data_IF_542669480979
#
_entry.id   IF_542669480979
#
_cell.length_a   1.000
_cell.length_b   1.000
_cell.length_c   1.000
_cell.angle_alpha   90.00
_cell.angle_beta   90.00
_cell.angle_gamma   90.00
#
_symmetry.space_group_name_H-M   'P 1'
#
loop_
_entity.id
_entity.type
_entity.pdbx_description
1 polymer ?
#
# COMPACT_ATOMS: atom_id res chain seq x y z
N UNK A 1 -1.47 -93.67 -0.93
CA UNK A 1 -2.05 -92.50 -2.08
C UNK A 1 -2.91 -91.33 -1.24
N UNK A 2 -4.21 -91.84 -0.06
CA UNK A 2 -4.82 -90.86 0.72
C UNK A 2 -4.16 -90.17 1.83
N UNK A 3 -3.07 -90.55 2.29
CA UNK A 3 -2.45 -90.32 3.36
C UNK A 3 -1.78 -88.65 3.00
N UNK A 4 -0.90 -88.78 1.82
CA UNK A 4 -0.23 -88.06 1.68
C UNK A 4 -0.60 -86.91 1.02
N UNK A 5 -2.21 -86.92 0.21
CA UNK A 5 -2.69 -85.88 0.10
C UNK A 5 -3.64 -84.75 1.48
N UNK A 6 -3.77 -85.61 2.48
CA UNK A 6 -4.18 -84.81 3.73
C UNK A 6 -3.15 -83.82 4.20
N UNK A 7 -1.59 -84.17 4.52
CA UNK A 7 -0.98 -83.52 4.74
C UNK A 7 -0.07 -82.09 3.88
N UNK A 8 -0.57 -82.07 2.62
CA UNK A 8 -0.22 -81.31 1.55
C UNK A 8 -1.56 -80.34 1.64
N UNK A 9 -2.46 -81.04 2.07
CA UNK A 9 -3.64 -79.62 2.28
C UNK A 9 -3.35 -78.90 3.74
N UNK A 10 -3.32 -79.52 4.58
CA UNK A 10 -2.28 -78.51 5.90
C UNK A 10 -1.33 -77.91 5.84
N UNK A 11 -0.67 -78.07 4.23
CA UNK A 11 0.64 -76.87 4.60
C UNK A 11 -0.09 -75.92 4.38
N UNK A 12 -0.93 -75.68 3.63
CA UNK A 12 -1.60 -74.50 2.80
C UNK A 12 -2.50 -73.59 3.53
N UNK A 13 -2.76 -73.76 4.69
CA UNK A 13 -3.35 -73.12 5.19
C UNK A 13 -3.28 -72.81 6.52
N UNK A 14 -1.32 -72.72 6.89
CA UNK A 14 -0.67 -72.10 7.91
C UNK A 14 0.07 -70.59 6.79
N UNK A 15 -0.38 -69.94 6.26
CA UNK A 15 0.00 -68.84 5.72
C UNK A 15 -0.60 -67.69 7.06
N UNK A 16 0.57 -66.93 7.63
CA UNK A 16 0.37 -66.25 8.63
C UNK A 16 -0.43 -65.18 7.77
N UNK A 17 -1.79 -64.63 8.30
CA UNK A 17 -2.70 -63.35 7.85
C UNK A 17 -1.51 -61.98 8.47
N UNK A 18 -0.41 -61.54 7.86
CA UNK A 18 -0.10 -60.56 8.29
C UNK A 18 -1.04 -59.45 7.61
N UNK A 19 -1.52 -59.15 9.07
CA UNK A 19 -2.42 -58.34 8.99
C UNK A 19 -1.65 -56.71 9.00
N UNK A 20 -1.50 -56.45 7.62
CA UNK A 20 -1.38 -55.14 6.91
C UNK A 20 -1.87 -54.37 7.64
N UNK A 21 -2.12 -53.89 9.23
CA UNK A 21 -2.50 -52.54 9.60
C UNK A 21 -2.23 -51.41 8.71
N UNK A 22 -2.82 -51.51 7.29
CA UNK A 22 -2.70 -49.88 6.83
C UNK A 22 -3.25 -49.61 7.89
N UNK A 23 -2.52 -47.89 8.64
CA UNK A 23 -2.97 -47.09 9.39
C UNK A 23 -3.63 -45.79 7.74
N UNK A 24 -4.47 -46.14 7.63
CA UNK A 24 -5.22 -44.61 6.84
C UNK A 24 -4.54 -43.66 7.17
N UNK A 25 -4.05 -42.39 6.35
CA UNK A 25 -3.78 -41.36 6.56
C UNK A 25 -4.46 -40.57 7.79
N UNK A 26 -4.75 -40.54 8.34
CA UNK A 26 -5.13 -39.57 9.20
C UNK A 26 -5.41 -38.37 8.66
N UNK A 27 -6.36 -38.09 8.09
CA UNK A 27 -6.41 -36.67 7.46
C UNK A 27 -6.11 -35.51 8.78
N UNK A 28 -4.83 -35.03 8.86
CA UNK A 28 -4.27 -33.67 9.50
C UNK A 28 -5.50 -32.78 9.23
N UNK A 29 -6.19 -32.34 10.33
CA UNK A 29 -6.64 -31.03 10.09
C UNK A 29 -5.94 -30.29 9.77
N UNK A 30 -6.94 -29.38 8.94
CA UNK A 30 -6.17 -28.71 7.93
C UNK A 30 -5.56 -27.05 8.88
N UNK A 31 -6.21 -27.33 10.15
CA UNK A 31 -5.41 -26.28 11.17
C UNK A 31 -4.07 -26.79 11.85
N UNK A 32 -4.00 -28.11 12.14
CA UNK A 32 -2.56 -28.85 12.17
C UNK A 32 -1.49 -28.84 11.36
N UNK A 33 -1.90 -28.89 10.01
CA UNK A 33 -1.04 -28.63 9.14
C UNK A 33 -0.33 -26.89 9.17
N UNK A 34 -1.32 -26.42 9.37
CA UNK A 34 -0.77 -25.00 9.18
C UNK A 34 -0.14 -24.49 10.31
N UNK A 35 -0.33 -25.13 11.64
CA UNK A 35 0.64 -24.99 12.60
C UNK A 35 1.96 -25.77 12.71
N UNK A 36 1.85 -26.80 12.13
CA UNK A 36 3.22 -27.33 11.74
C UNK A 36 4.37 -26.91 10.77
N UNK A 37 3.51 -26.21 9.84
CA UNK A 37 3.97 -25.15 8.51
C UNK A 37 5.04 -24.12 9.37
N UNK A 38 3.90 -23.44 10.14
CA UNK A 38 4.67 -22.35 10.73
C UNK A 38 5.54 -22.58 11.89
N UNK A 39 5.57 -23.87 12.79
CA UNK A 39 6.79 -24.36 13.36
C UNK A 39 7.61 -24.73 12.46
N UNK A 40 7.48 -25.22 11.45
CA UNK A 40 8.91 -25.26 10.60
C UNK A 40 9.49 -23.78 10.37
N UNK A 41 8.68 -23.05 9.85
CA UNK A 41 9.78 -21.51 9.55
C UNK A 41 10.24 -20.90 10.44
N UNK A 42 9.47 -21.22 11.52
CA UNK A 42 10.35 -20.38 12.90
C UNK A 42 11.45 -21.26 13.03
N UNK A 43 11.79 -22.75 12.77
CA UNK A 43 12.49 -23.06 13.00
C UNK A 43 14.00 -23.10 11.72
N UNK A 44 13.12 -22.63 10.73
CA UNK A 44 14.60 -22.54 9.13
C UNK A 44 14.68 -20.98 9.71
N UNK A 45 14.05 -20.19 10.17
CA UNK A 45 14.52 -18.79 10.70
C UNK A 45 15.91 -18.81 11.68
N UNK A 46 15.19 -19.56 13.08
CA UNK A 46 16.28 -19.50 13.68
C UNK A 46 17.33 -19.96 13.36
N UNK A 47 17.37 -21.13 12.69
CA UNK A 47 18.55 -22.07 12.31
C UNK A 47 19.36 -20.70 10.74
N UNK A 48 19.21 -19.92 10.13
CA UNK A 48 19.59 -19.03 9.43
C UNK A 48 18.80 -19.36 8.14
N UNK A 49 18.12 -20.51 7.78
CA UNK A 49 17.57 -20.38 6.44
C UNK A 49 16.68 -19.36 6.24
N UNK A 50 16.62 -19.13 4.72
CA UNK A 50 15.34 -18.45 4.17
C UNK A 50 13.73 -18.86 4.70
N UNK A 51 13.25 -18.42 5.42
CA UNK A 51 11.69 -19.05 5.60
C UNK A 51 11.01 -18.63 5.02
N UNK A 52 10.93 -17.30 4.02
CA UNK A 52 10.13 -16.98 2.85
C UNK A 52 10.76 -16.35 1.69
N UNK A 53 10.81 -16.43 0.52
CA UNK A 53 11.29 -15.87 -1.17
C UNK A 53 10.11 -14.79 -1.14
N UNK A 54 9.34 -14.66 -0.92
CA UNK A 54 7.72 -13.16 -1.96
C UNK A 54 7.54 -13.07 -0.32
N UNK A 55 6.79 -12.03 -0.51
CA UNK A 55 5.78 -11.12 0.10
C UNK A 55 4.92 -10.00 -0.85
N UNK A 56 3.77 -10.30 -0.44
CA UNK A 56 2.97 -8.80 -1.04
C UNK A 56 2.02 -8.34 -0.13
N UNK A 57 2.62 -7.03 0.03
CA UNK A 57 1.74 -5.99 1.15
C UNK A 57 0.94 -4.78 0.13
N UNK A 58 -0.45 -4.80 0.89
CA UNK A 58 -1.09 -3.50 0.73
C UNK A 58 -1.23 -2.54 2.27
N UNK A 59 -1.23 -1.64 1.98
CA UNK A 59 -0.86 -0.64 2.83
C UNK A 59 -1.37 0.91 2.73
N UNK A 60 -2.26 1.78 3.91
CA UNK A 60 -2.73 2.89 3.84
C UNK A 60 -1.42 3.74 4.07
N UNK A 61 -1.36 4.82 3.75
CA UNK A 61 -0.21 5.48 3.83
C UNK A 61 -0.82 7.00 4.20
N UNK A 62 -0.25 7.82 5.32
CA UNK A 62 -0.71 9.15 6.26
C UNK A 62 0.59 9.58 6.40
N UNK A 63 0.83 10.71 5.38
CA UNK A 63 1.95 11.49 5.00
C UNK A 63 1.29 12.72 6.02
N UNK A 64 2.58 13.71 6.50
CA UNK A 64 2.35 15.39 6.66
C UNK A 64 1.53 16.02 6.13
N UNK A 65 1.38 16.14 5.06
CA UNK A 65 0.55 16.81 4.02
C UNK A 65 -0.27 16.25 2.81
N UNK A 66 -0.66 15.14 3.56
CA UNK A 66 -1.59 13.96 2.70
C UNK A 66 -1.87 13.11 3.29
N UNK A 67 -2.52 11.60 2.38
CA UNK A 67 -2.97 10.55 2.53
C UNK A 67 -2.51 9.41 1.11
N UNK A 68 -2.30 8.43 1.46
CA UNK A 68 -2.36 7.63 0.08
C UNK A 68 -2.78 6.30 0.70
N UNK A 69 -2.11 5.27 -0.74
CA UNK A 69 -2.74 3.92 -0.17
C UNK A 69 -0.88 3.54 -1.22
N UNK A 70 -0.58 2.39 -0.68
CA UNK A 70 0.96 2.10 -1.22
C UNK A 70 0.71 0.18 -1.60
N UNK A 71 1.29 -0.42 -2.30
CA UNK A 71 1.20 -1.75 -2.64
C UNK A 71 2.99 -1.70 -3.00
N UNK A 72 3.04 -2.99 -2.44
CA UNK A 72 4.86 -3.86 -2.40
C UNK A 72 5.15 -5.01 -2.64
N UNK A 73 5.61 -5.56 -3.52
CA UNK A 73 6.21 -6.71 -3.64
C UNK A 73 7.33 -6.82 -3.07
N UNK A 74 7.93 -7.41 -2.38
CA UNK A 74 9.23 -8.52 -1.48
C UNK A 74 9.70 -9.36 -2.19
N UNK A 75 11.36 -9.27 -2.27
CA UNK A 75 12.28 -10.61 -2.78
C UNK A 75 13.16 -10.67 -1.90
N UNK A 76 12.84 -11.99 -0.83
CA UNK A 76 14.22 -12.09 0.54
C UNK A 76 15.46 -12.41 -1.07
N UNK A 77 16.06 -12.09 -0.53
CA UNK A 77 17.91 -12.03 -0.82
C UNK A 77 18.32 -13.15 0.35
N UNK A 78 18.26 -12.56 1.49
CA UNK A 78 18.62 -14.00 2.11
C UNK A 78 17.63 -13.11 3.17
N UNK A 79 18.12 -13.40 4.69
CA UNK A 79 17.30 -13.96 6.07
C UNK A 79 17.36 -11.69 6.57
N UNK A 80 18.61 -11.43 6.18
CA UNK A 80 18.72 -10.28 6.56
C UNK A 80 18.57 -8.72 5.78
N UNK A 81 17.89 -9.16 4.09
CA UNK A 81 18.26 -8.68 3.11
C UNK A 81 16.97 -9.03 2.20
N UNK A 82 16.25 -8.08 1.11
CA UNK A 82 15.07 -7.79 0.96
C UNK A 82 15.40 -7.03 -0.22
N UNK A 83 14.97 -7.13 -1.29
CA UNK A 83 14.42 -6.26 -1.63
C UNK A 83 13.02 -5.90 -2.25
N UNK A 84 12.38 -4.62 -2.32
CA UNK A 84 11.14 -4.14 -2.45
C UNK A 84 10.93 -3.55 -3.68
N UNK A 85 10.14 -3.66 -4.08
CA UNK A 85 9.20 -3.25 -5.62
C UNK A 85 7.60 -2.43 -4.84
N UNK A 86 7.89 -1.29 -4.93
CA UNK A 86 6.78 -0.18 -4.23
C UNK A 86 6.13 0.39 -5.19
N UNK A 87 4.87 0.01 -5.25
CA UNK A 87 3.57 1.35 -5.85
C UNK A 87 3.09 2.33 -5.00
N UNK A 88 2.99 3.25 -4.64
CA UNK A 88 2.19 4.33 -3.94
C UNK A 88 1.92 5.31 -5.20
N UNK A 89 0.38 5.77 -4.66
CA UNK A 89 -0.58 6.68 -5.02
C UNK A 89 -0.87 7.55 -3.71
N UNK A 90 -0.60 8.63 -3.56
CA UNK A 90 -0.81 9.67 -2.71
C UNK A 90 -1.94 10.91 -3.48
N UNK A 91 -2.86 11.41 -2.15
CA UNK A 91 -3.48 13.00 -2.64
C UNK A 91 -1.94 13.84 -1.69
N UNK A 92 -1.74 14.73 -2.14
CA UNK A 92 -1.02 15.97 -1.16
C UNK A 92 -1.91 17.44 -1.80
N UNK A 93 -1.94 17.57 0.03
CA UNK A 93 -2.57 18.74 0.22
C UNK A 93 -1.52 20.14 0.51
N UNK A 94 -1.58 21.39 0.00
CA UNK A 94 -0.98 22.84 0.73
C UNK A 94 -1.07 22.95 1.85
N UNK A 95 -0.26 23.15 2.92
CA UNK A 95 -0.38 23.41 4.26
C UNK A 95 -1.45 24.70 4.79
N UNK A 96 -1.49 25.65 3.90
CA UNK A 96 -2.70 26.68 3.41
C UNK A 96 -4.17 26.21 2.92
N UNK A 97 -4.19 25.27 2.49
CA UNK A 97 -5.82 24.64 1.88
C UNK A 97 -6.83 24.94 3.04
N UNK A 98 -7.78 25.86 2.76
CA UNK A 98 -9.03 25.80 4.04
C UNK A 98 -9.92 25.79 3.60
N UNK A 99 -10.80 24.76 3.62
CA UNK A 99 -11.97 24.92 2.85
C UNK A 99 -13.29 25.51 3.87
N UNK A 100 -13.81 26.56 3.07
CA UNK A 100 -15.27 27.27 3.00
C UNK A 100 -16.44 27.02 2.68
N UNK A 101 -17.50 27.19 3.61
CA UNK A 101 -18.68 27.16 2.73
C UNK A 101 -19.21 27.95 2.54
N UNK A 102 -19.95 28.56 1.66
CA UNK A 102 -21.02 29.67 1.38
C UNK A 102 -22.09 29.03 2.01
N UNK A 103 -23.12 30.43 2.30
CA UNK A 103 -24.21 30.37 2.92
C UNK A 103 -25.10 29.57 2.18
N UNK A 104 -25.35 29.65 0.70
CA UNK A 104 -26.00 29.29 -0.06
C UNK A 104 -25.43 27.14 -0.64
N UNK A 105 -24.74 27.34 -0.01
CA UNK A 105 -24.01 25.82 -1.07
C UNK A 105 -23.15 24.55 0.42
N UNK A 106 -23.39 25.20 1.54
CA UNK A 106 -22.97 23.97 2.70
C UNK A 106 -22.47 22.87 2.57
N UNK A 107 -23.21 22.42 1.56
CA UNK A 107 -22.82 20.47 1.77
C UNK A 107 -21.46 21.03 0.45
N UNK A 108 -21.20 21.73 -0.20
CA UNK A 108 -20.25 21.94 -1.40
C UNK A 108 -18.77 22.87 -0.80
N UNK A 109 -18.55 22.62 0.27
CA UNK A 109 -17.10 23.49 0.67
C UNK A 109 -16.09 23.60 -0.90
N UNK A 110 -15.73 24.81 -0.97
CA UNK A 110 -14.41 24.80 -1.84
C UNK A 110 -13.03 25.55 -1.13
N UNK A 111 -12.54 25.48 -1.90
CA UNK A 111 -10.83 26.10 -1.46
C UNK A 111 -10.37 27.52 -2.10
N UNK A 112 -10.99 28.67 -1.82
CA UNK A 112 -10.45 29.76 -2.22
C UNK A 112 -8.61 29.55 -2.71
N UNK A 113 -8.42 30.22 -3.80
CA UNK A 113 -7.16 30.21 -4.63
C UNK A 113 -6.70 28.87 -5.08
N UNK A 114 -7.19 27.76 -4.75
CA UNK A 114 -6.75 26.24 -5.47
C UNK A 114 -6.62 26.24 -6.51
N UNK A 115 -5.46 26.22 -6.99
CA UNK A 115 -5.25 25.88 -8.49
C UNK A 115 -5.51 24.26 -9.22
N UNK A 116 -4.71 23.65 -8.57
CA UNK A 116 -4.68 22.22 -8.40
C UNK A 116 -4.59 20.89 -7.09
N UNK A 117 -5.19 19.81 -7.63
CA UNK A 117 -5.17 19.10 -6.87
C UNK A 117 -3.90 18.29 -7.12
N UNK A 118 -3.68 17.74 -6.22
CA UNK A 118 -1.94 17.04 -6.57
C UNK A 118 -2.07 15.56 -6.31
N UNK A 119 -1.59 14.78 -7.08
CA UNK A 119 -1.41 12.96 -6.55
C UNK A 119 -0.29 12.87 -7.39
N UNK A 120 0.51 12.82 -6.37
CA UNK A 120 1.81 11.66 -6.70
C UNK A 120 1.60 10.52 -6.83
N UNK A 121 1.71 9.87 -8.10
CA UNK A 121 1.99 8.39 -8.24
C UNK A 121 3.43 8.07 -7.92
N UNK A 122 4.31 6.96 -7.53
CA UNK A 122 5.37 6.50 -6.98
C UNK A 122 5.47 4.99 -7.14
N UNK A 123 6.82 5.30 -8.03
CA UNK A 123 7.51 3.69 -8.27
C UNK A 123 8.85 4.00 -8.60
N UNK A 124 9.21 2.82 -7.00
CA UNK A 124 10.67 1.99 -7.11
C UNK A 124 10.92 1.06 -6.15
N UNK A 125 11.98 0.86 -5.91
CA UNK A 125 12.96 -0.18 -5.32
C UNK A 125 13.26 0.17 -4.26
N UNK A 126 13.77 -0.66 -3.36
CA UNK A 126 14.03 -0.12 -1.99
C UNK A 126 15.09 -1.58 -1.82
N UNK A 127 15.27 -1.27 -0.14
CA UNK A 127 16.20 -2.63 -0.32
C UNK A 127 15.74 -2.03 1.28
N UNK A 128 15.67 -3.50 2.05
CA UNK A 128 14.81 -3.87 3.25
C UNK A 128 16.17 -4.76 3.90
N UNK A 129 16.23 -4.35 5.22
CA UNK A 129 17.62 -4.79 6.73
C UNK A 129 17.31 -4.81 7.13
N UNK A 130 17.32 -6.25 7.93
CA UNK A 130 16.80 -6.68 9.59
C UNK A 130 17.59 -6.25 10.25
N UNK A 131 16.45 -5.21 11.10
CA UNK A 131 17.58 -4.58 12.30
C UNK A 131 17.32 -5.70 13.71
N UNK A 132 16.04 -6.35 13.92
CA UNK A 132 16.06 -6.98 15.06
C UNK A 132 14.73 -7.97 14.61
N UNK A 133 15.22 -9.65 15.01
CA UNK A 133 14.49 -10.71 14.54
C UNK A 133 13.15 -10.66 15.58
N UNK A 134 11.92 -11.35 15.61
CA UNK A 134 11.36 -11.90 16.58
C UNK A 134 12.40 -12.84 17.51
N UNK A 135 12.07 -12.62 19.30
CA UNK A 135 12.56 -13.72 20.03
C UNK A 135 11.16 -14.80 20.25
N UNK A 136 10.52 -14.35 19.60
CA UNK A 136 8.95 -15.20 20.12
C UNK A 136 7.65 -14.60 19.31
N UNK A 137 6.87 -15.62 19.30
CA UNK A 137 5.49 -15.73 18.69
C UNK A 137 4.69 -14.14 18.92
N UNK A 138 4.88 -13.43 19.88
CA UNK A 138 4.71 -12.25 20.04
C UNK A 138 5.74 -11.18 19.87
N UNK A 139 6.72 -11.38 19.75
CA UNK A 139 7.67 -10.57 19.35
C UNK A 139 7.80 -9.41 18.04
N UNK A 140 8.08 -8.55 17.73
CA UNK A 140 8.35 -7.51 16.53
C UNK A 140 9.51 -7.74 16.02
N UNK A 141 9.17 -7.64 14.71
CA UNK A 141 10.53 -7.85 14.00
C UNK A 141 10.35 -6.45 13.57
N UNK A 142 11.88 -6.14 13.65
CA UNK A 142 12.28 -4.40 13.10
C UNK A 142 13.30 -4.69 11.92
N UNK A 143 12.91 -3.44 10.57
CA UNK A 143 13.65 -3.53 9.69
C UNK A 143 13.67 -2.25 9.19
N UNK A 144 15.01 -2.23 8.48
CA UNK A 144 15.02 -0.91 7.75
C UNK A 144 15.15 -0.63 6.58
N UNK A 145 14.15 0.44 5.89
CA UNK A 145 13.97 0.37 4.35
C UNK A 145 14.77 1.56 3.93
N UNK A 146 15.12 1.43 2.89
CA UNK A 146 15.50 2.44 2.49
C UNK A 146 15.79 2.35 0.53
N UNK A 147 15.26 3.58 0.34
CA UNK A 147 15.05 3.23 -1.35
C UNK A 147 14.46 4.14 -2.07
N UNK A 148 14.45 4.60 -3.51
CA UNK A 148 13.55 5.44 -4.15
C UNK A 148 13.40 4.91 -5.57
N UNK A 149 13.05 6.14 -6.33
CA UNK A 149 12.38 5.85 -7.57
C UNK A 149 11.90 6.90 -8.46
N UNK A 150 11.22 6.86 -9.63
CA UNK A 150 10.41 7.55 -10.41
C UNK A 150 9.01 8.02 -9.34
N UNK A 151 8.78 9.48 -9.97
CA UNK A 151 7.32 9.78 -8.86
C UNK A 151 6.81 10.60 -10.22
N UNK A 152 5.36 10.41 -11.01
CA UNK A 152 4.83 11.20 -11.31
C UNK A 152 3.86 11.98 -10.92
N UNK A 153 3.86 13.16 -11.05
CA UNK A 153 3.22 14.32 -10.59
C UNK A 153 1.86 14.20 -11.13
N UNK A 154 0.75 13.61 -10.82
CA UNK A 154 -0.51 14.72 -11.07
C UNK A 154 -1.41 15.43 -10.86
N UNK A 155 -1.68 16.00 -12.09
CA UNK A 155 -2.01 17.60 -11.44
C UNK A 155 -3.74 17.75 -11.77
N UNK A 156 -4.70 17.42 -11.23
CA UNK A 156 -6.48 18.00 -11.55
C UNK A 156 -6.47 19.55 -11.13
N UNK A 157 -7.06 19.85 -12.42
CA UNK A 157 -7.60 21.49 -12.06
C UNK A 157 -8.59 21.06 -11.72
N UNK A 158 -8.58 22.50 -10.64
CA UNK A 158 -9.30 22.49 -9.68
C UNK A 158 -11.02 23.93 -10.11
N UNK A 159 -11.78 23.06 -10.13
CA UNK A 159 -12.54 23.60 -10.96
C UNK A 159 -13.66 24.60 -10.12
N UNK A 160 -13.96 25.53 -10.04
CA UNK A 160 -15.37 26.37 -8.74
C UNK A 160 -16.41 26.20 -9.25
N UNK A 161 -17.60 25.69 -9.05
CA UNK A 161 -18.72 26.35 -9.34
C UNK A 161 -19.18 27.46 -8.93
N UNK A 162 -19.50 28.67 -9.75
CA UNK A 162 -20.28 30.20 -9.54
C UNK A 162 -21.46 29.78 -10.16
N UNK A 163 -22.01 31.10 -9.70
CA UNK A 163 -23.43 31.43 -10.15
C UNK A 163 -23.33 33.03 -10.89
N UNK A 164 -23.45 32.27 -12.45
CA UNK A 164 -23.50 32.89 -13.74
C UNK A 164 -24.18 34.52 -14.04
N UNK A 165 -23.96 35.15 -13.26
CA UNK A 165 -25.43 36.66 -14.01
C UNK A 165 -25.44 36.38 -15.28
N UNK A 166 -24.90 35.73 -16.28
CA UNK A 166 -25.23 36.26 -17.74
C UNK A 166 -25.94 34.88 -18.38
N UNK A 167 -26.08 33.01 -17.67
CA UNK A 167 -27.18 32.49 -17.80
C UNK A 167 -27.87 31.94 -16.59
N UNK A 168 -29.03 31.87 -16.33
CA UNK A 168 -29.73 31.03 -15.31
C UNK A 168 -29.23 29.81 -14.72
N UNK A 169 -27.88 29.63 -14.25
CA UNK A 169 -27.20 28.20 -14.22
C UNK A 169 -26.10 28.95 -13.25
N UNK A 170 -25.45 27.54 -12.71
CA UNK A 170 -23.91 27.69 -12.04
C UNK A 170 -22.89 26.92 -13.19
N UNK A 171 -22.26 27.70 -13.35
CA UNK A 171 -21.11 27.41 -14.49
C UNK A 171 -19.41 27.20 -13.43
N UNK A 172 -18.79 26.32 -14.40
CA UNK A 172 -17.87 25.39 -13.87
C UNK A 172 -16.54 26.52 -14.29
N UNK A 173 -15.72 27.45 -13.58
CA UNK A 173 -14.82 28.05 -13.74
C UNK A 173 -13.08 27.71 -13.50
N UNK A 174 -12.34 27.85 -14.45
CA UNK A 174 -11.01 27.50 -13.34
C UNK A 174 -10.14 29.05 -13.89
N UNK A 175 -8.54 28.85 -13.18
CA UNK A 175 -7.58 29.85 -12.96
C UNK A 175 -6.73 29.97 -14.55
N UNK A 176 -6.84 28.64 -15.55
CA UNK A 176 -6.12 28.57 -16.81
C UNK A 176 -7.46 28.61 -17.76
N UNK A 177 -8.61 29.12 -17.45
CA UNK A 177 -9.40 29.47 -18.41
C UNK A 177 -9.83 30.84 -18.70
N UNK A 178 -10.25 31.41 -19.71
CA UNK A 178 -10.90 33.14 -20.34
C UNK A 178 -11.55 33.76 -19.33
N UNK A 179 -12.48 32.24 -17.84
CA UNK A 179 -12.76 33.04 -17.00
C UNK A 179 -12.40 33.13 -15.99
N UNK A 180 -11.20 33.35 -16.04
CA UNK A 180 -9.93 33.09 -14.88
C UNK A 180 -9.97 34.42 -13.59
N UNK A 181 -11.01 35.88 -14.44
CA UNK A 181 -11.64 36.63 -13.43
C UNK A 181 -12.20 36.26 -12.78
N UNK A 182 -13.27 35.67 -13.45
CA UNK A 182 -14.99 35.29 -12.51
C UNK A 182 -14.19 34.52 -11.28
N UNK A 183 -12.80 33.30 -11.84
CA UNK A 183 -12.32 32.26 -10.45
C UNK A 183 -11.88 33.12 -9.52
N UNK A 184 -11.14 34.07 -9.97
CA UNK A 184 -10.53 35.05 -8.47
C UNK A 184 -11.56 35.51 -8.07
N UNK A 185 -12.95 36.16 -8.30
CA UNK A 185 -13.65 36.61 -8.40
C UNK A 185 -14.89 35.87 -7.77
N UNK A 186 -14.55 34.75 -7.09
CA UNK A 186 -15.49 33.26 -6.72
C UNK A 186 -15.97 33.62 -5.64
N UNK A 187 -15.77 34.53 -4.89
CA UNK A 187 -15.87 34.50 -2.96
C UNK A 187 -17.65 34.82 -3.38
N UNK A 188 -17.34 36.03 -4.24
CA UNK A 188 -18.81 37.05 -4.49
C UNK A 188 -19.93 36.18 -5.50
N UNK A 189 -19.83 35.09 -6.00
CA UNK A 189 -20.42 34.58 -7.02
C UNK A 189 -21.11 32.60 -6.37
N UNK A 190 -21.38 33.25 -4.60
CA UNK A 190 -21.70 31.94 -4.19
C UNK A 190 -21.04 30.78 -4.56
N UNK A 191 -19.76 30.29 -4.23
CA UNK A 191 -18.99 29.39 -4.91
C UNK A 191 -19.28 27.87 -4.37
N UNK A 192 -19.11 26.72 -4.74
CA UNK A 192 -18.93 25.71 -4.75
C UNK A 192 -18.22 25.16 -5.16
N UNK A 193 -16.77 23.80 -4.47
CA UNK A 193 -16.48 22.96 -4.70
C UNK A 193 -15.94 21.74 -5.48
N UNK A 194 -15.47 21.50 -6.35
CA UNK A 194 -15.83 20.90 -7.89
C UNK A 194 -16.09 19.50 -7.34
N UNK A 195 -17.18 19.05 -7.57
CA UNK A 195 -17.32 17.11 -7.78
C UNK A 195 -16.22 16.22 -7.80
N UNK A 196 -15.96 14.89 -7.70
CA UNK A 196 -15.36 13.92 -7.90
C UNK A 196 -15.02 13.69 -9.07
N UNK A 197 -15.49 13.86 -10.26
CA UNK A 197 -15.20 13.82 -11.41
C UNK A 197 -14.59 14.91 -12.00
N UNK A 198 -15.19 16.07 -11.48
CA UNK A 198 -14.63 17.44 -12.45
C UNK A 198 -13.05 17.63 -12.09
N UNK A 199 -12.73 18.52 -13.52
CA UNK A 199 -11.15 18.77 -13.54
C UNK A 199 -10.32 17.71 -14.40
N UNK A 200 -10.47 16.30 -14.50
CA UNK A 200 -9.61 15.02 -14.83
C UNK A 200 -9.57 15.20 -16.28
N UNK A 201 -10.76 16.28 -17.43
CA UNK A 201 -10.27 16.45 -18.75
C UNK A 201 -8.37 17.54 -19.07
N UNK A 202 -8.07 18.36 -18.24
CA UNK A 202 -7.02 19.01 -18.04
C UNK A 202 -6.38 19.03 -16.91
N UNK A 203 -5.71 17.34 -17.04
CA UNK A 203 -4.89 16.74 -16.11
C UNK A 203 -3.47 16.70 -16.42
N UNK A 204 -2.77 17.65 -15.79
CA UNK A 204 -1.15 17.79 -16.54
C UNK A 204 0.01 16.69 -15.39
N UNK A 205 0.75 16.38 -16.18
CA UNK A 205 1.99 15.79 -15.24
C UNK A 205 3.26 16.28 -15.67
N UNK A 206 3.89 15.99 -14.66
CA UNK A 206 4.87 16.59 -14.32
C UNK A 206 6.32 15.31 -13.71
N UNK A 207 7.00 14.72 -14.01
CA UNK A 207 8.39 13.93 -13.66
C UNK A 207 8.45 14.23 -12.54
N UNK A 208 9.45 13.10 -11.44
CA UNK A 208 10.48 13.60 -10.63
C UNK A 208 10.57 12.42 -10.56
N UNK A 209 11.42 12.58 -8.91
CA UNK A 209 11.91 11.27 -8.82
C UNK A 209 11.96 11.55 -7.34
N UNK A 210 11.84 10.55 -6.16
CA UNK A 210 11.99 10.39 -5.09
C UNK A 210 12.51 9.34 -4.53
N UNK A 211 13.17 9.90 -3.09
CA UNK A 211 14.02 8.81 -2.15
C UNK A 211 13.09 8.79 -1.16
N UNK A 212 13.04 7.92 -0.07
CA UNK A 212 12.60 7.41 1.11
C UNK A 212 13.24 6.36 1.79
N UNK A 213 13.06 6.83 3.28
CA UNK A 213 14.06 5.88 4.41
C UNK A 213 12.94 5.55 5.77
N UNK A 214 12.69 4.79 5.98
CA UNK A 214 11.69 4.21 6.70
C UNK A 214 12.34 3.09 7.70
N UNK A 215 11.55 2.62 9.13
CA UNK A 215 11.62 1.73 10.12
C UNK A 215 10.57 0.92 9.90
N UNK A 216 10.08 -0.55 9.80
CA UNK A 216 9.14 -0.70 9.53
C UNK A 216 9.15 -2.31 10.98
N UNK A 217 7.94 -1.73 12.01
CA UNK A 217 7.60 -2.98 13.01
C UNK A 217 6.94 -3.99 12.92
N UNK A 218 7.19 -5.16 12.50
CA UNK A 218 5.96 -6.05 12.20
C UNK A 218 6.13 -6.84 13.32
N UNK A 219 4.64 -6.78 13.67
CA UNK A 219 4.01 -7.48 14.81
C UNK A 219 2.66 -8.83 13.90
N UNK A 220 2.68 -9.21 12.93
CA UNK A 220 2.12 -10.58 12.73
C UNK A 220 2.80 -11.32 13.55
N UNK A 221 1.49 -11.80 13.68
CA UNK A 221 1.57 -13.01 15.18
C UNK A 221 2.12 -14.35 14.12
N UNK A 222 2.34 -14.25 12.98
CA UNK A 222 2.55 -15.50 12.13
C UNK A 222 2.54 -15.63 10.63
N UNK A 223 4.62 -15.93 10.97
CA UNK A 223 5.23 -15.65 10.25
C UNK A 223 4.35 -15.55 8.29
N UNK A 224 3.52 -16.30 8.27
CA UNK A 224 3.01 -16.09 7.17
C UNK A 224 2.17 -14.90 6.41
N UNK A 225 1.95 -14.33 7.90
CA UNK A 225 0.84 -12.80 7.87
C UNK A 225 1.76 -12.18 8.21
N UNK A 226 1.88 -10.60 7.57
CA UNK A 226 2.58 -9.02 7.64
C UNK A 226 1.59 -8.35 8.17
N UNK A 227 1.39 -7.82 9.50
CA UNK A 227 0.97 -6.80 10.16
C UNK A 227 1.89 -5.72 10.55
N UNK A 228 2.32 -4.88 9.70
CA UNK A 228 3.28 -3.77 9.75
C UNK A 228 2.56 -2.41 10.12
N UNK A 229 3.68 -1.92 11.03
CA UNK A 229 3.72 -0.45 11.04
C UNK A 229 4.89 0.21 10.73
N UNK A 230 4.80 1.41 9.20
CA UNK A 230 6.29 1.34 8.81
C UNK A 230 6.09 3.40 9.19
N UNK A 231 6.93 3.25 9.73
CA UNK A 231 7.14 5.07 9.81
C UNK A 231 8.56 5.27 9.33
N UNK A 232 8.30 6.72 8.46
CA UNK A 232 9.66 7.17 7.70
C UNK A 232 9.66 8.60 7.23
N UNK A 233 10.75 8.59 6.69
CA UNK A 233 10.77 10.28 5.68
C UNK A 233 11.03 10.06 4.17
N UNK A 234 10.49 10.62 3.54
CA UNK A 234 10.22 10.86 2.11
C UNK A 234 10.41 12.16 1.55
N UNK A 235 11.20 12.36 0.73
CA UNK A 235 11.97 13.32 -0.31
C UNK A 235 11.58 13.67 -1.99
N UNK A 236 10.92 14.28 -2.37
CA UNK A 236 10.49 14.26 -3.51
C UNK A 236 10.59 15.67 -4.51
N UNK A 237 11.26 15.48 -5.63
CA UNK A 237 11.68 16.40 -6.74
C UNK A 237 11.20 16.30 -7.61
N UNK A 238 10.03 17.70 -8.52
CA UNK A 238 9.88 17.15 -9.71
C UNK A 238 10.56 18.32 -10.94
N UNK A 239 10.33 17.61 -12.19
CA UNK A 239 11.11 18.74 -12.94
C UNK A 239 11.11 20.18 -13.18
N UNK A 240 9.29 20.15 -13.05
CA UNK A 240 8.64 21.60 -13.06
C UNK A 240 8.33 22.21 -11.57
N UNK A 241 8.32 22.97 -10.80
CA UNK A 241 7.27 23.68 -10.07
C UNK A 241 6.00 23.25 -10.12
N UNK A 242 5.17 22.76 -9.10
CA UNK A 242 3.86 22.66 -8.83
C UNK A 242 3.08 23.39 -8.36
N UNK A 243 2.08 24.03 -9.03
CA UNK A 243 1.27 25.11 -8.83
C UNK A 243 0.28 24.47 -8.00
N UNK A 244 0.33 24.52 -6.55
CA UNK A 244 -1.22 24.35 -5.84
C UNK A 244 -2.41 25.01 -5.43
N UNK A 245 -1.84 26.64 -5.15
CA UNK A 245 -2.51 27.69 -4.74
C UNK A 245 -2.11 28.90 -5.29
N UNK A 246 -2.97 29.53 -5.56
CA UNK A 246 -2.57 31.07 -6.38
C UNK A 246 -2.12 32.17 -5.97
N UNK A 247 -1.95 32.28 -4.34
CA UNK A 247 -1.18 33.53 -3.63
C UNK A 247 0.23 32.49 -2.96
N UNK A 248 0.21 31.80 -3.26
CA UNK A 248 1.81 30.63 -2.86
C UNK A 248 2.45 30.47 -3.33
N UNK A 249 3.90 30.72 -3.56
CA UNK A 249 5.35 30.18 -3.65
C UNK A 249 4.97 28.37 -4.42
N UNK A 250 4.94 28.35 -5.46
CA UNK A 250 4.87 27.26 -6.10
C UNK A 250 6.62 26.52 -5.75
N UNK A 251 6.26 25.09 -5.34
CA UNK A 251 7.49 24.09 -4.59
C UNK A 251 7.72 23.22 -5.63
N UNK A 252 8.72 23.10 -6.01
CA UNK A 252 9.73 21.95 -7.06
C UNK A 252 10.20 20.87 -6.20
N UNK A 253 10.61 20.86 -4.68
CA UNK A 253 10.95 20.17 -3.64
C UNK A 253 9.77 19.82 -2.53
N UNK A 254 9.48 18.40 -2.53
CA UNK A 254 8.42 18.31 -1.68
C UNK A 254 9.34 17.39 -0.53
N UNK A 255 9.40 17.75 1.30
CA UNK A 255 9.76 16.50 2.35
C UNK A 255 8.48 16.69 3.18
N UNK A 256 8.31 15.08 3.04
CA UNK A 256 7.38 14.68 4.81
C UNK A 256 7.79 13.24 5.11
N UNK A 257 7.48 13.27 6.85
CA UNK A 257 7.00 12.40 6.87
C UNK A 257 6.10 11.62 7.09
N UNK A 258 6.43 10.17 7.58
CA UNK A 258 4.66 9.15 7.16
C UNK A 258 4.83 8.26 7.89
N UNK A 259 3.56 7.67 8.32
CA UNK A 259 2.96 6.80 8.92
C UNK A 259 2.46 5.72 7.83
N UNK A 260 2.71 4.53 7.95
CA UNK A 260 1.81 3.84 7.52
C UNK A 260 1.06 2.56 8.07
N UNK A 261 0.24 1.96 7.80
CA UNK A 261 -0.31 0.52 8.03
C UNK A 261 -0.54 -0.35 7.52
N UNK A 262 0.33 -1.36 7.10
CA UNK A 262 0.39 -2.32 6.00
C UNK A 262 0.24 -3.70 6.58
N UNK A 263 -0.89 -4.55 5.53
CA UNK A 263 -0.91 -5.94 5.64
C UNK A 263 -0.84 -6.47 4.50
N UNK A 264 -0.60 -7.86 4.80
CA UNK A 264 -0.20 -8.77 3.57
C UNK A 264 0.29 -10.02 3.89
N UNK A 265 0.73 -10.53 3.10
CA UNK A 265 1.37 -12.19 2.83
C UNK A 265 2.07 -12.68 2.86
N UNK A 266 3.33 -13.61 3.51
CA UNK A 266 4.35 -14.28 3.21
C UNK A 266 4.52 -15.40 2.51
N UNK A 267 5.34 -15.85 1.02
CA UNK A 267 5.26 -17.14 0.66
C UNK A 267 6.53 -17.31 -0.14
#
# INVERSE_FOLDING_TARGET
MKQSLILLAAIIFSLPAIAQETTKPVKKNRKEEKRERINAMIRAEEEGVIAYKKHFLFGIKLNTDGYGILFEKGYAKSIRKATLFQLAISERKHQKEIKQSSFLTPNSPFIYGKLNFFYPIKLGVQKQFLLGNKSNKNGVMISGNVGGGISLGLLRAYEVEIDDSTSSGRKSVRYDSPDSLKFVDALNRNPSGPGLFKGWSHLKMTPGLYAKTAVRFDYGRYNELVSAIEVGLEAEFYSKKIPQMLYNKEKQFFFSAFFALEFGKRK
#
